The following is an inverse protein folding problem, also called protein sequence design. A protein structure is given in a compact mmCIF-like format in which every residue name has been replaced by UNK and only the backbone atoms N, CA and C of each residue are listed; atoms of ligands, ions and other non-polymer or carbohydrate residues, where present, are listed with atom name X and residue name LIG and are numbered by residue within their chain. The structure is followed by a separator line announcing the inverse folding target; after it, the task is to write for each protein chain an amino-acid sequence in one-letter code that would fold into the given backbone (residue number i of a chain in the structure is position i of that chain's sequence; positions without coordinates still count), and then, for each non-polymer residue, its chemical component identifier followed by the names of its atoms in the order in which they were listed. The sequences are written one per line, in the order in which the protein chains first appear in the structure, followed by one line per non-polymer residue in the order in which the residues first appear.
data_IF_289590695879
#
_entry.id   IF_289590695879
#
_cell.length_a   1.000
_cell.length_b   1.000
_cell.length_c   1.000
_cell.angle_alpha   90.00
_cell.angle_beta   90.00
_cell.angle_gamma   90.00
#
_symmetry.space_group_name_H-M   'P 1'
#
loop_
_entity.id
_entity.type
_entity.pdbx_description
1 polymer ?
#
# COMPACT_ATOMS: atom_id res chain seq x y z
N UNK A 1 -13.27 -16.86 20.75
CA UNK A 1 -13.08 -17.69 19.66
C UNK A 1 -11.66 -17.86 19.54
N UNK A 2 -11.17 -19.36 19.17
CA UNK A 2 -10.20 -19.47 19.37
C UNK A 2 -10.26 -20.64 17.65
N UNK A 3 -9.52 -20.65 16.84
CA UNK A 3 -9.25 -21.10 15.57
C UNK A 3 -8.13 -22.10 15.93
N UNK A 4 -8.47 -22.93 14.99
CA UNK A 4 -7.50 -23.85 15.01
C UNK A 4 -7.52 -24.41 13.30
N UNK A 5 -5.80 -24.15 12.90
CA UNK A 5 -5.21 -23.70 11.63
C UNK A 5 -4.33 -25.09 11.78
N UNK A 6 -4.70 -26.46 10.95
CA UNK A 6 -4.41 -27.60 10.38
C UNK A 6 -3.48 -27.48 9.18
N UNK A 7 -2.28 -27.18 9.09
CA UNK A 7 -1.41 -27.33 7.61
C UNK A 7 -1.40 -28.54 6.58
N UNK A 8 -1.84 -28.53 5.73
CA UNK A 8 -2.13 -29.67 4.92
C UNK A 8 -0.98 -30.04 4.34
N UNK A 9 0.66 -29.13 4.50
CA UNK A 9 1.56 -29.59 4.23
C UNK A 9 1.92 -28.92 2.43
N UNK A 10 0.72 -28.05 2.24
CA UNK A 10 1.19 -27.26 0.75
C UNK A 10 1.21 -26.24 0.81
N UNK A 11 2.59 -26.05 0.33
CA UNK A 11 3.21 -24.56 0.42
C UNK A 11 2.25 -23.82 -1.22
N UNK A 12 1.42 -23.70 -1.35
CA UNK A 12 0.95 -23.04 -2.64
C UNK A 12 0.84 -21.50 -1.95
N UNK A 13 1.79 -21.04 -2.94
CA UNK A 13 2.18 -19.44 -3.03
C UNK A 13 0.97 -18.91 -4.45
N UNK A 14 0.82 -17.40 -4.06
CA UNK A 14 0.10 -16.66 -4.80
C UNK A 14 0.84 -15.99 -5.92
N UNK A 15 1.71 -16.53 -7.23
CA UNK A 15 1.97 -15.81 -8.17
C UNK A 15 1.70 -14.40 -8.89
N UNK A 16 1.79 -13.47 -8.85
CA UNK A 16 1.11 -12.49 -9.84
C UNK A 16 2.30 -12.55 -11.41
N UNK A 17 1.31 -12.48 -11.87
CA UNK A 17 2.75 -11.85 -13.26
C UNK A 17 2.52 -10.38 -13.27
N UNK A 18 4.36 -10.07 -13.55
CA UNK A 18 4.78 -8.48 -13.19
C UNK A 18 3.88 -7.91 -14.82
N UNK A 19 3.42 -7.14 -14.54
CA UNK A 19 2.49 -6.00 -15.89
C UNK A 19 2.84 -4.76 -15.76
N UNK A 20 2.88 -3.82 -16.44
CA UNK A 20 3.44 -2.65 -16.68
C UNK A 20 2.34 -1.82 -15.73
N UNK A 21 2.02 -1.34 -15.18
CA UNK A 21 1.07 -0.28 -14.29
C UNK A 21 0.80 0.84 -15.33
N UNK A 22 1.40 1.15 -16.62
CA UNK A 22 0.31 1.80 -17.59
C UNK A 22 -0.29 1.20 -17.35
N UNK A 23 -1.20 0.26 -18.16
CA UNK A 23 -1.67 -0.65 -18.74
C UNK A 23 -2.89 -1.31 -17.86
N UNK A 24 -2.61 -1.27 -16.78
CA UNK A 24 -3.46 -1.62 -15.50
C UNK A 24 -4.59 -0.49 -15.44
N UNK A 25 -5.79 -0.70 -15.59
CA UNK A 25 -6.87 -0.28 -15.12
C UNK A 25 -7.00 -0.16 -13.44
N UNK A 26 -7.87 0.55 -13.15
CA UNK A 26 -8.64 0.82 -11.39
C UNK A 26 -9.15 -1.00 -10.93
N UNK A 27 -9.58 -1.18 -11.63
CA UNK A 27 -10.01 -2.61 -11.49
C UNK A 27 -8.63 -3.74 -11.61
N UNK A 28 -8.27 -3.39 -12.16
CA UNK A 28 -7.04 -4.95 -12.20
C UNK A 28 -6.18 -4.69 -10.99
N UNK A 29 -5.72 -3.43 -10.51
CA UNK A 29 -4.83 -3.10 -9.59
C UNK A 29 -5.68 -3.33 -8.38
N UNK A 30 -6.93 -3.00 -8.51
CA UNK A 30 -7.98 -3.65 -7.41
C UNK A 30 -8.01 -5.18 -7.08
N UNK A 31 -8.12 -5.91 -7.88
CA UNK A 31 -7.98 -7.29 -7.99
C UNK A 31 -6.68 -7.84 -7.48
N UNK A 32 -5.70 -7.21 -8.25
CA UNK A 32 -4.43 -7.45 -7.57
C UNK A 32 -3.97 -7.26 -5.95
N UNK A 33 -4.17 -6.01 -5.28
CA UNK A 33 -4.06 -5.85 -3.95
C UNK A 33 -5.09 -6.68 -3.14
N UNK A 34 -6.82 -7.43 -3.88
CA UNK A 34 -7.39 -8.30 -3.20
C UNK A 34 -6.68 -10.01 -3.29
N UNK A 35 -6.61 -10.31 -3.98
CA UNK A 35 -5.40 -11.69 -4.18
C UNK A 35 -4.37 -11.73 -3.88
N UNK A 36 -3.27 -10.64 -3.29
CA UNK A 36 -2.42 -10.65 -2.50
C UNK A 36 -2.38 -10.70 -1.30
N UNK A 37 -3.52 -10.32 -0.75
CA UNK A 37 -3.83 -9.60 0.52
C UNK A 37 -3.50 -8.64 1.00
N UNK A 38 -2.93 -7.75 0.42
CA UNK A 38 -2.32 -6.42 0.77
C UNK A 38 -3.90 -5.36 0.87
N UNK A 39 -4.61 -5.87 0.22
CA UNK A 39 -5.73 -4.72 0.27
C UNK A 39 -6.23 -4.70 1.66
N UNK A 40 -5.65 -5.80 2.55
CA UNK A 40 -6.28 -5.76 4.49
C UNK A 40 -5.39 -4.20 5.14
N UNK A 41 -4.48 -3.58 4.27
CA UNK A 41 -3.47 -2.48 4.82
C UNK A 41 -4.60 -1.28 4.49
N UNK A 42 -4.92 -1.37 3.93
CA UNK A 42 -6.14 -0.24 3.12
C UNK A 42 -7.14 -0.01 4.15
N UNK A 43 -7.50 1.16 5.08
CA UNK A 43 -8.22 1.44 5.94
C UNK A 43 -9.20 2.35 5.60
N UNK A 44 -10.36 2.42 5.87
CA UNK A 44 -11.37 3.41 5.27
C UNK A 44 -11.53 4.25 6.74
N UNK A 45 -11.12 5.54 6.73
CA UNK A 45 -12.21 6.37 7.79
C UNK A 45 -13.36 6.96 7.46
N UNK A 46 -14.05 7.20 8.61
CA UNK A 46 -13.61 7.49 9.86
C UNK A 46 -13.06 6.36 11.04
N UNK A 47 -14.04 5.10 10.17
CA UNK A 47 -14.20 3.83 11.27
C UNK A 47 -12.76 2.97 11.62
N UNK A 48 -11.76 3.68 10.83
CA UNK A 48 -10.88 2.31 10.57
C UNK A 48 -11.07 0.84 10.56
N UNK A 49 -11.52 0.78 9.82
CA UNK A 49 -12.04 -0.69 9.20
C UNK A 49 -11.59 -0.91 8.02
N UNK A 50 -11.22 -2.13 7.49
CA UNK A 50 -10.64 -2.29 6.22
C UNK A 50 -11.41 -1.89 5.22
N UNK A 51 -11.11 -0.91 4.35
CA UNK A 51 -11.59 -0.48 3.43
C UNK A 51 -13.10 -1.06 2.02
N UNK A 52 -13.66 -0.84 1.91
CA UNK A 52 -14.97 -1.68 1.29
C UNK A 52 -14.20 -1.62 -0.49
N UNK A 53 -13.85 -3.10 -1.11
CA UNK A 53 -13.40 -2.78 -2.34
C UNK A 53 -14.50 -2.47 -3.43
N UNK A 54 -15.59 -2.23 -3.03
CA UNK A 54 -16.28 -1.77 -4.02
C UNK A 54 -16.71 -0.05 -3.59
N UNK A 55 -16.57 0.60 -3.11
CA UNK A 55 -16.32 2.02 -2.59
C UNK A 55 -15.17 2.61 -3.71
N UNK A 56 -15.37 3.74 -3.86
CA UNK A 56 -14.35 5.16 -4.72
C UNK A 56 -14.07 5.98 -3.46
N UNK A 57 -12.77 5.72 -3.01
CA UNK A 57 -12.35 6.84 -2.22
C UNK A 57 -12.51 8.21 -2.64
N UNK A 58 -12.44 9.11 -2.28
CA UNK A 58 -12.45 10.57 -2.45
C UNK A 58 -10.63 10.87 -2.55
N UNK A 59 -9.44 10.31 -1.67
CA UNK A 59 -8.49 10.39 -1.52
C UNK A 59 -8.19 9.33 -0.63
N UNK A 60 -6.37 9.06 -0.61
CA UNK A 60 -5.88 8.29 -0.27
C UNK A 60 -4.68 8.68 1.10
N UNK A 61 -4.56 8.68 1.42
CA UNK A 61 -3.22 9.24 2.35
C UNK A 61 -2.56 8.16 2.60
N UNK A 62 -1.42 8.05 2.57
CA UNK A 62 -0.27 7.54 2.47
C UNK A 62 0.69 8.00 3.52
N UNK A 63 1.01 6.99 5.13
CA UNK A 63 1.48 7.92 6.45
C UNK A 63 3.40 7.25 5.94
N UNK A 64 4.11 8.31 5.10
CA UNK A 64 5.67 7.73 5.34
C UNK A 64 6.69 8.25 6.27
N UNK A 65 6.15 8.33 8.00
CA UNK A 65 6.91 8.86 9.04
C UNK A 65 6.16 7.93 10.29
N UNK A 66 6.61 7.77 11.33
CA UNK A 66 6.28 7.34 12.73
C UNK A 66 6.92 8.05 13.69
N UNK A 67 6.11 8.62 14.42
CA UNK A 67 6.80 9.27 15.80
C UNK A 67 6.69 8.59 16.52
N UNK A 68 6.30 6.99 16.87
CA UNK A 68 6.28 6.57 18.29
C UNK A 68 7.85 5.79 18.69
N UNK A 69 7.88 5.80 19.44
CA UNK A 69 9.29 5.34 20.15
C UNK A 69 9.36 4.13 20.12
N UNK A 70 10.84 4.14 19.58
CA UNK A 70 11.75 3.03 18.57
C UNK A 70 10.69 2.48 17.49
N UNK A 71 9.56 3.30 17.13
CA UNK A 71 9.61 3.28 15.41
C UNK A 71 10.71 3.36 14.19
N UNK A 72 10.51 2.75 13.49
CA UNK A 72 11.23 2.10 12.16
C UNK A 72 11.23 3.46 11.45
N UNK A 73 12.79 3.46 10.98
CA UNK A 73 12.91 4.97 9.97
C UNK A 73 12.48 4.25 8.92
N UNK A 74 11.43 4.86 8.18
CA UNK A 74 10.68 4.46 7.19
C UNK A 74 11.95 5.23 5.69
N UNK A 75 12.29 6.51 6.01
CA UNK A 75 12.98 6.79 4.86
C UNK A 75 14.39 5.72 4.53
N UNK A 76 15.27 5.31 5.17
CA UNK A 76 16.39 4.23 5.83
C UNK A 76 15.81 2.92 4.95
N UNK A 77 14.51 2.70 5.48
CA UNK A 77 13.87 1.31 5.36
C UNK A 77 14.02 1.23 3.32
N UNK A 78 12.90 2.26 3.45
CA UNK A 78 12.55 2.30 1.71
C UNK A 78 14.00 3.22 0.68
N UNK A 79 15.21 3.59 1.24
CA UNK A 79 15.93 4.15 0.06
C UNK A 79 16.74 3.15 -0.57
N UNK A 80 16.45 1.65 -0.28
CA UNK A 80 16.97 0.86 -1.89
C UNK A 80 15.88 0.43 -2.69
N UNK A 81 14.55 1.18 -2.41
CA UNK A 81 13.47 0.65 -3.09
C UNK A 81 13.09 1.75 -3.78
N UNK A 82 13.30 3.00 -3.92
CA UNK A 82 12.59 4.07 -4.18
C UNK A 82 11.88 3.80 -5.61
N UNK A 83 12.09 3.24 -6.01
CA UNK A 83 11.57 2.61 -7.97
C UNK A 83 10.21 2.00 -7.21
N UNK A 84 10.01 0.77 -6.58
CA UNK A 84 9.02 0.09 -6.59
C UNK A 84 8.38 1.38 -5.62
N UNK A 85 8.59 2.18 -4.70
CA UNK A 85 7.77 2.76 -3.28
C UNK A 85 6.65 3.97 -4.42
N UNK A 86 7.79 4.19 -5.58
CA UNK A 86 6.81 5.33 -6.34
C UNK A 86 5.89 4.80 -7.69
N UNK A 87 6.45 3.19 -7.70
CA UNK A 87 5.60 2.46 -8.40
C UNK A 87 4.25 1.91 -7.60
N UNK A 88 4.22 1.73 -6.36
CA UNK A 88 3.16 1.73 -5.49
C UNK A 88 2.55 3.08 -5.47
N UNK A 89 2.75 3.98 -5.36
CA UNK A 89 2.11 5.06 -5.34
C UNK A 89 1.76 5.46 -6.81
N UNK A 90 2.17 5.16 -7.79
CA UNK A 90 1.59 5.45 -9.10
C UNK A 90 0.21 4.32 -9.02
N UNK A 91 0.55 3.07 -8.28
CA UNK A 91 -0.50 1.98 -8.29
C UNK A 91 -2.19 2.73 -7.37
N UNK A 92 -1.51 3.40 -6.18
CA UNK A 92 -2.66 3.90 -5.69
C UNK A 92 -3.34 4.94 -6.16
N UNK A 93 -2.72 5.96 -7.42
CA UNK A 93 -3.46 6.51 -7.76
C UNK A 93 -4.13 6.51 -8.55
N UNK A 94 -4.49 5.57 -9.49
CA UNK A 94 -5.54 4.72 -10.02
C UNK A 94 -6.62 4.44 -9.13
N UNK A 95 -6.43 4.42 -8.17
CA UNK A 95 -7.65 3.94 -7.13
C UNK A 95 -8.68 4.84 -6.66
N UNK A 96 -7.76 6.01 -6.51
CA UNK A 96 -8.52 7.50 -5.79
C UNK A 96 -7.97 8.51 -6.81
N UNK A 97 -8.74 9.87 -7.01
CA UNK A 97 -8.48 11.02 -7.88
C UNK A 97 -7.29 11.93 -7.20
N UNK A 98 -6.96 11.42 -5.81
CA UNK A 98 -5.77 12.04 -5.37
C UNK A 98 -5.08 10.88 -3.90
N UNK A 99 -3.65 11.27 -4.07
CA UNK A 99 -2.92 10.52 -3.09
C UNK A 99 -1.93 11.14 -2.66
N UNK A 100 -2.14 11.56 -1.06
CA UNK A 100 -1.52 12.47 -0.43
C UNK A 100 -0.38 11.42 0.47
N UNK A 101 1.01 12.20 0.26
CA UNK A 101 1.78 11.30 1.11
C UNK A 101 2.02 12.37 2.22
N UNK A 102 2.25 11.88 3.19
CA UNK A 102 2.75 12.46 4.83
C UNK A 102 4.08 12.07 5.03
N UNK A 103 5.05 12.99 5.07
CA UNK A 103 5.86 13.14 5.47
C UNK A 103 6.71 13.63 6.73
N UNK A 104 7.94 13.04 7.61
CA UNK A 104 8.15 14.42 8.28
C UNK A 104 8.67 15.52 8.03
N UNK A 105 8.70 16.88 8.10
CA UNK A 105 9.17 18.28 7.64
C UNK A 105 10.61 18.37 8.13
N UNK A 106 10.82 17.87 9.10
CA UNK A 106 12.50 17.84 9.50
C UNK A 106 13.37 17.01 8.80
N UNK A 107 12.97 16.07 8.12
CA UNK A 107 13.62 14.56 7.60
C UNK A 107 13.72 15.33 5.92
N UNK A 108 14.59 15.79 5.21
CA UNK A 108 15.09 15.80 4.33
C UNK A 108 15.47 14.25 3.43
N UNK A 109 14.39 13.57 2.93
CA UNK A 109 14.14 12.47 2.53
C UNK A 109 13.46 12.25 0.95
N UNK A 110 14.31 11.12 0.41
CA UNK A 110 13.48 10.80 -0.94
C UNK A 110 12.45 11.06 -1.18
N UNK A 111 11.31 11.21 -0.03
CA UNK A 111 9.88 10.96 0.25
C UNK A 111 9.29 12.40 -0.32
N UNK A 112 10.60 13.19 -0.24
CA UNK A 112 9.96 14.40 -0.55
C UNK A 112 9.78 14.50 -1.99
N UNK A 113 10.62 13.92 -2.69
CA UNK A 113 10.79 14.16 -4.36
C UNK A 113 9.48 13.08 -4.65
N UNK A 114 8.93 12.38 -4.32
CA UNK A 114 7.82 11.53 -4.79
C UNK A 114 6.90 12.27 -5.83
N UNK A 115 6.45 12.25 -6.32
CA UNK A 115 5.52 13.12 -7.38
C UNK A 115 4.12 11.60 -7.85
N UNK A 116 3.48 12.36 -8.17
CA UNK A 116 2.04 11.84 -8.27
C UNK A 116 1.84 13.18 -9.50
#
# INVERSE_FOLDING_TARGET
MALSINSDGEHKAVVHKLANLDELCAADVRKHLLESGCWSFIKQRPYDVIADPSSTPKAIFVSGFNTAPLAADVPFLLSPQKEDFQNGINALAKLAPKVHLSVDASSASFLTEVSN
#
